data_IF_936693961028
#
_entry.id   IF_936693961028
#
_cell.length_a   1.000
_cell.length_b   1.000
_cell.length_c   1.000
_cell.angle_alpha   90.00
_cell.angle_beta   90.00
_cell.angle_gamma   90.00
#
_symmetry.space_group_name_H-M   'P 1'
#
loop_
_entity.id
_entity.type
_entity.pdbx_description
1 polymer ?
#
# COMPACT_ATOMS: atom_id res chain seq x y z
N UNK A 1 14.45 21.55 -27.23
CA UNK A 1 14.60 21.18 -25.95
C UNK A 1 14.26 20.03 -25.11
N UNK A 2 15.46 19.45 -24.69
CA UNK A 2 15.29 18.17 -24.05
C UNK A 2 14.24 17.33 -23.49
N UNK A 3 13.74 17.63 -22.48
CA UNK A 3 12.63 17.91 -21.70
C UNK A 3 11.30 17.02 -22.16
N UNK A 4 11.19 17.99 -23.87
CA UNK A 4 9.52 17.85 -24.31
C UNK A 4 9.98 17.00 -25.17
N UNK A 5 11.17 16.25 -25.59
CA UNK A 5 11.04 14.85 -26.29
C UNK A 5 10.72 13.47 -25.72
N UNK A 6 10.33 12.60 -26.19
CA UNK A 6 9.82 11.28 -25.64
C UNK A 6 10.54 11.05 -25.10
N UNK A 7 11.73 10.76 -24.48
CA UNK A 7 12.64 10.14 -23.76
C UNK A 7 13.01 11.29 -22.82
N UNK A 8 12.73 12.49 -22.69
CA UNK A 8 12.69 13.53 -21.82
C UNK A 8 11.06 13.22 -20.97
N UNK A 9 9.67 13.49 -21.27
CA UNK A 9 8.57 12.52 -21.12
C UNK A 9 8.84 11.82 -20.51
N UNK A 10 9.14 10.36 -20.53
CA UNK A 10 9.57 9.20 -19.91
C UNK A 10 10.33 9.39 -18.69
N UNK A 11 10.91 10.20 -18.79
CA UNK A 11 11.86 10.52 -17.92
C UNK A 11 11.65 11.12 -16.69
N UNK A 12 10.93 12.43 -16.55
CA UNK A 12 10.37 12.76 -16.12
C UNK A 12 8.77 12.47 -15.55
N UNK A 13 8.43 11.45 -16.07
CA UNK A 13 6.63 10.67 -15.46
C UNK A 13 7.53 9.35 -14.45
N UNK A 14 8.86 8.82 -14.82
CA UNK A 14 9.63 7.91 -13.68
C UNK A 14 9.81 8.68 -12.68
N UNK A 15 10.58 10.10 -12.71
CA UNK A 15 11.02 10.70 -11.79
C UNK A 15 9.64 11.16 -10.82
N UNK A 16 8.68 11.69 -11.30
CA UNK A 16 7.72 11.88 -10.63
C UNK A 16 7.17 10.54 -10.23
N UNK A 17 7.05 9.36 -10.54
CA UNK A 17 6.28 8.58 -9.98
C UNK A 17 7.23 8.37 -8.93
N UNK A 18 8.93 8.40 -8.86
CA UNK A 18 9.56 7.76 -7.71
C UNK A 18 9.27 8.85 -6.50
N UNK A 19 9.58 10.08 -6.79
CA UNK A 19 9.70 11.02 -5.79
C UNK A 19 7.72 10.97 -4.95
N UNK A 20 6.91 10.58 -5.40
CA UNK A 20 5.10 10.76 -5.07
C UNK A 20 5.70 9.15 -4.63
N UNK A 21 6.04 7.79 -4.76
CA UNK A 21 6.00 6.88 -4.64
C UNK A 21 6.97 6.62 -3.39
N UNK A 22 8.07 7.14 -3.24
CA UNK A 22 8.71 7.20 -1.74
C UNK A 22 8.14 8.56 -1.07
N UNK A 23 7.62 9.32 -1.13
CA UNK A 23 6.33 10.07 -0.18
C UNK A 23 5.29 9.34 0.43
N UNK A 24 4.76 8.36 -0.40
CA UNK A 24 3.33 7.32 -0.48
C UNK A 24 4.09 6.31 0.69
N UNK A 25 4.78 5.62 0.52
CA UNK A 25 5.22 3.86 0.62
C UNK A 25 5.98 4.37 1.94
N UNK A 26 7.21 5.72 1.75
CA UNK A 26 7.60 6.11 3.03
C UNK A 26 6.62 6.75 4.22
N UNK A 27 5.82 7.42 3.88
CA UNK A 27 4.47 7.81 4.80
C UNK A 27 3.95 6.59 5.30
N UNK A 28 3.47 5.67 4.62
CA UNK A 28 3.37 4.32 4.77
C UNK A 28 3.56 3.64 6.09
N UNK A 29 5.02 3.63 5.99
CA UNK A 29 6.16 3.05 6.70
C UNK A 29 5.98 3.97 7.88
N UNK A 30 6.28 5.17 7.86
CA UNK A 30 6.03 6.21 9.09
C UNK A 30 4.77 6.06 10.00
N UNK A 31 3.88 5.73 9.35
CA UNK A 31 2.34 5.44 10.51
C UNK A 31 2.75 3.94 11.09
N UNK A 32 3.10 2.97 10.18
CA UNK A 32 3.35 1.74 10.95
C UNK A 32 4.04 1.65 11.92
N UNK A 33 5.58 1.86 11.75
CA UNK A 33 6.57 1.60 12.03
C UNK A 33 7.09 2.89 13.48
N UNK A 34 6.62 3.68 12.86
CA UNK A 34 6.96 5.03 14.21
C UNK A 34 5.69 5.57 14.75
N UNK A 35 4.95 6.19 14.21
CA UNK A 35 3.66 7.02 14.75
C UNK A 35 2.98 5.59 15.37
N UNK A 36 2.67 4.81 15.17
CA UNK A 36 1.44 3.69 15.96
C UNK A 36 2.66 3.35 17.23
N UNK A 37 3.97 2.59 17.32
CA UNK A 37 4.37 2.46 18.43
C UNK A 37 4.85 3.74 19.47
N UNK A 38 4.87 5.27 18.77
CA UNK A 38 5.03 6.43 19.43
C UNK A 38 3.43 6.38 19.88
N UNK A 39 2.43 6.36 19.50
CA UNK A 39 1.24 6.58 19.89
C UNK A 39 0.87 4.81 21.37
N UNK A 40 1.48 4.32 20.74
CA UNK A 40 1.47 3.42 22.42
C UNK A 40 2.06 3.91 23.74
N UNK A 41 2.76 4.52 23.02
CA UNK A 41 3.79 5.19 24.96
C UNK A 41 3.14 6.40 24.94
N UNK A 42 2.85 6.95 24.08
CA UNK A 42 2.19 8.68 24.78
C UNK A 42 0.82 8.38 25.45
N UNK A 43 1.39 10.02 26.47
CA UNK A 43 0.43 10.32 27.42
C UNK A 43 -1.18 10.50 26.23
N UNK A 44 -2.42 10.52 26.56
CA UNK A 44 -3.95 11.08 25.88
C UNK A 44 -4.03 12.44 25.83
N UNK A 45 -3.13 13.36 26.34
CA UNK A 45 -3.28 14.89 25.90
C UNK A 45 -2.23 15.04 24.36
N UNK A 46 -1.15 13.96 24.74
CA UNK A 46 0.14 14.74 23.31
C UNK A 46 -0.47 13.87 21.98
N UNK A 47 -1.36 12.65 22.57
CA UNK A 47 -1.86 11.80 21.29
C UNK A 47 -3.39 12.37 21.02
N UNK A 48 -3.79 13.70 21.58
CA UNK A 48 -5.01 14.39 21.21
C UNK A 48 -4.39 14.81 20.29
N UNK A 49 -3.35 15.74 20.70
CA UNK A 49 -2.78 17.12 19.92
C UNK A 49 -1.96 16.36 18.78
N UNK A 50 -1.34 15.42 18.68
CA UNK A 50 -0.91 14.72 17.89
C UNK A 50 -2.19 14.41 16.47
N UNK A 51 -3.36 13.70 16.79
CA UNK A 51 -4.52 13.60 15.96
C UNK A 51 -4.99 14.24 15.36
N UNK A 52 -5.11 15.74 16.06
CA UNK A 52 -5.64 16.98 15.31
C UNK A 52 -4.93 17.42 14.94
N UNK A 53 -3.63 18.00 14.81
CA UNK A 53 -3.31 18.93 13.96
C UNK A 53 -1.44 17.66 12.90
N UNK A 54 -1.36 16.45 13.41
CA UNK A 54 -0.21 16.12 13.15
C UNK A 54 -0.39 14.78 11.80
N UNK A 55 -1.53 14.01 12.16
CA UNK A 55 -2.55 12.94 11.91
C UNK A 55 -2.86 13.24 10.02
N UNK A 56 -3.69 14.86 10.14
CA UNK A 56 -4.25 14.81 8.92
C UNK A 56 -3.02 15.45 7.95
N UNK A 57 -2.33 16.01 8.25
CA UNK A 57 -1.31 16.90 7.67
C UNK A 57 -0.47 15.27 7.03
N UNK A 58 -0.19 14.65 7.33
CA UNK A 58 0.54 13.20 7.04
C UNK A 58 -0.65 12.67 6.04
N UNK A 59 -1.57 12.30 6.51
CA UNK A 59 -2.40 11.61 5.45
C UNK A 59 -2.89 12.57 4.61
N UNK A 60 -3.35 14.06 4.12
CA UNK A 60 -2.90 14.59 2.99
C UNK A 60 -1.89 14.14 1.90
N UNK A 61 -0.77 14.50 2.52
CA UNK A 61 0.15 13.72 1.78
C UNK A 61 0.44 11.90 1.08
N UNK A 62 0.18 11.43 2.35
CA UNK A 62 -0.13 9.89 2.06
C UNK A 62 -1.03 9.50 0.88
N UNK A 63 -2.13 10.21 0.96
CA UNK A 63 -3.47 9.84 0.21
C UNK A 63 -3.21 10.57 -1.47
N UNK A 64 -2.34 11.86 -1.73
CA UNK A 64 -2.37 12.59 -3.07
C UNK A 64 -0.87 11.85 -3.53
N UNK A 65 -0.02 11.55 -2.50
CA UNK A 65 1.54 10.84 -3.14
C UNK A 65 0.55 9.42 -3.52
N UNK A 66 0.00 8.64 -2.62
CA UNK A 66 -0.57 7.37 -3.35
C UNK A 66 -1.69 7.87 -4.92
N UNK A 67 -2.42 8.45 -5.07
CA UNK A 67 -2.97 9.01 -6.27
C UNK A 67 -1.89 9.94 -7.39
N UNK A 68 -0.92 10.22 -6.97
CA UNK A 68 -0.04 10.80 -8.12
C UNK A 68 1.19 9.71 -8.31
N UNK A 69 1.21 9.10 -7.48
CA UNK A 69 1.81 7.60 -7.52
C UNK A 69 1.45 6.38 -9.05
N UNK A 70 0.17 6.60 -8.84
CA UNK A 70 -0.90 5.49 -9.57
C UNK A 70 -0.92 5.80 -10.90
N UNK A 71 -0.90 7.52 -10.57
CA UNK A 71 -1.38 7.97 -12.33
C UNK A 71 -0.16 7.96 -13.24
N UNK A 72 0.84 8.41 -12.51
CA UNK A 72 2.18 8.11 -12.80
C UNK A 72 2.71 7.08 -13.41
N UNK A 73 2.29 6.06 -12.87
CA UNK A 73 2.42 4.46 -13.03
C UNK A 73 1.72 4.41 -14.48
N UNK A 74 0.42 4.68 -14.18
CA UNK A 74 -0.35 4.17 -15.44
C UNK A 74 -0.32 5.01 -16.73
N UNK A 75 0.47 5.75 -16.43
CA UNK A 75 0.90 6.86 -17.99
C UNK A 75 2.54 5.97 -18.17
N UNK A 76 2.95 5.40 -17.25
CA UNK A 76 4.06 5.06 -17.78
C UNK A 76 3.58 3.38 -18.83
N UNK A 77 3.11 2.97 -17.72
CA UNK A 77 2.36 1.88 -18.50
C UNK A 77 1.98 1.53 -19.64
N UNK A 78 1.01 2.82 -20.12
CA UNK A 78 0.46 3.08 -21.05
C UNK A 78 1.25 3.37 -22.29
N UNK A 79 2.33 4.09 -22.13
CA UNK A 79 3.18 4.91 -22.78
C UNK A 79 4.41 3.49 -23.56
N UNK A 80 4.68 2.51 -22.58
CA UNK A 80 5.49 1.31 -22.83
C UNK A 80 4.84 0.32 -23.37
N UNK A 81 3.01 0.45 -23.46
CA UNK A 81 2.57 -0.87 -23.85
C UNK A 81 2.14 -1.78 -23.03
N UNK A 82 2.51 -1.86 -21.65
CA UNK A 82 2.83 -3.00 -20.99
C UNK A 82 1.62 -3.87 -21.23
N UNK A 83 2.19 -5.41 -21.55
CA UNK A 83 1.26 -6.02 -21.78
C UNK A 83 1.39 -7.66 -20.87
N UNK A 84 0.78 -8.79 -20.73
CA UNK A 84 0.85 -9.72 -19.74
C UNK A 84 1.38 -10.59 -20.66
N UNK A 85 1.80 -10.41 -21.86
CA UNK A 85 2.29 -11.05 -23.07
C UNK A 85 3.98 -10.79 -23.24
N UNK A 86 4.17 -9.44 -22.57
CA UNK A 86 5.55 -9.14 -22.55
C UNK A 86 6.16 -10.01 -20.79
N UNK A 87 7.73 -10.13 -21.08
CA UNK A 87 8.22 -10.28 -19.49
C UNK A 87 8.49 -9.39 -18.56
N UNK A 88 8.69 -7.94 -19.33
CA UNK A 88 8.63 -6.82 -18.33
C UNK A 88 7.50 -6.52 -17.47
N UNK A 89 6.25 -6.52 -18.83
CA UNK A 89 4.64 -5.68 -18.62
C UNK A 89 4.41 -6.98 -17.46
N UNK A 90 4.19 -8.03 -18.24
CA UNK A 90 3.37 -9.04 -16.72
C UNK A 90 4.21 -8.47 -15.56
N UNK A 91 5.50 -8.63 -15.40
CA UNK A 91 6.16 -8.48 -13.98
C UNK A 91 5.68 -7.24 -13.38
N UNK A 92 5.88 -5.99 -14.10
CA UNK A 92 5.57 -4.91 -13.71
C UNK A 92 3.79 -4.81 -13.18
N UNK A 93 3.27 -5.09 -14.24
CA UNK A 93 2.09 -5.53 -13.68
C UNK A 93 1.18 -6.27 -12.76
N UNK A 94 2.04 -7.30 -12.57
CA UNK A 94 2.05 -8.09 -11.22
C UNK A 94 2.09 -6.92 -10.10
N UNK A 95 3.81 -6.04 -9.97
CA UNK A 95 3.62 -5.67 -8.99
C UNK A 95 2.57 -4.13 -9.18
N UNK A 96 2.16 -3.61 -9.78
CA UNK A 96 0.80 -2.51 -10.23
C UNK A 96 -0.38 -3.20 -9.31
N UNK A 97 -0.78 -4.33 -9.96
CA UNK A 97 -2.18 -5.06 -9.15
C UNK A 97 -2.37 -4.93 -7.30
N UNK A 98 -0.52 -5.03 -6.75
CA UNK A 98 -0.27 -4.99 -5.35
C UNK A 98 -0.92 -3.33 -5.17
N UNK A 99 -0.01 -2.78 -5.66
CA UNK A 99 -0.51 -1.43 -5.40
C UNK A 99 -1.46 -0.67 -5.83
N UNK A 100 -2.43 -0.77 -6.58
CA UNK A 100 -3.65 -0.78 -6.80
C UNK A 100 -4.42 -0.96 -5.80
N UNK A 101 -4.39 -2.34 -4.95
CA UNK A 101 -5.28 -2.55 -3.89
C UNK A 101 -5.09 -1.95 -2.63
N UNK A 102 -4.12 -1.18 -2.95
CA UNK A 102 -3.33 -0.75 -1.81
C UNK A 102 -3.54 1.03 -1.80
N UNK A 103 -3.94 1.26 -3.08
CA UNK A 103 -4.92 2.46 -3.46
C UNK A 103 -6.21 3.14 -2.88
N UNK A 104 -6.96 1.37 -3.36
CA UNK A 104 -8.09 1.47 -2.62
C UNK A 104 -8.00 1.85 -1.59
N UNK A 105 -7.50 0.86 -0.89
CA UNK A 105 -7.26 0.76 0.72
C UNK A 105 -6.98 2.19 1.01
N UNK A 106 -6.00 2.91 1.05
CA UNK A 106 -5.88 4.07 1.17
C UNK A 106 -7.00 4.86 1.02
N UNK A 107 -7.84 5.11 -0.08
CA UNK A 107 -8.95 5.98 -0.54
C UNK A 107 -9.91 5.32 0.57
N UNK A 108 -10.72 3.92 0.59
CA UNK A 108 -11.83 4.08 0.58
C UNK A 108 -12.03 3.24 2.02
N UNK A 109 -10.63 2.92 2.73
CA UNK A 109 -10.86 2.12 3.84
C UNK A 109 -10.02 3.25 4.96
N UNK A 110 -9.01 3.41 5.05
CA UNK A 110 -7.79 4.29 5.87
C UNK A 110 -8.40 5.56 6.07
N UNK A 111 -8.41 6.53 4.73
CA UNK A 111 -9.13 7.85 4.59
C UNK A 111 -10.70 8.28 5.76
N UNK A 112 -11.49 7.54 4.82
CA UNK A 112 -12.94 7.59 5.70
C UNK A 112 -12.81 7.12 7.01
N UNK A 113 -11.93 6.49 7.63
CA UNK A 113 -11.80 5.88 9.22
C UNK A 113 -11.47 6.78 9.63
N UNK A 114 -10.28 7.27 9.24
CA UNK A 114 -9.32 8.36 9.81
C UNK A 114 -9.83 9.78 10.07
N UNK A 115 -10.92 10.15 9.16
CA UNK A 115 -12.04 10.83 9.82
C UNK A 115 -12.65 11.15 10.44
N UNK A 116 -13.41 9.82 11.01
CA UNK A 116 -14.25 9.69 12.13
C UNK A 116 -13.37 9.72 13.12
N UNK A 117 -11.76 9.73 13.17
CA UNK A 117 -11.15 9.15 14.51
C UNK A 117 -10.39 10.57 14.70
N UNK A 118 -10.62 11.55 13.39
CA UNK A 118 -9.86 12.82 13.83
C UNK A 118 -11.24 14.13 14.31
N UNK A 119 -12.04 13.77 13.75
CA UNK A 119 -13.39 14.45 13.97
C UNK A 119 -13.48 14.04 15.57
N UNK A 120 -13.65 12.70 15.94
CA UNK A 120 -13.53 12.53 17.49
C UNK A 120 -12.48 13.51 18.76
N UNK A 121 -11.21 13.20 17.86
CA UNK A 121 -10.54 14.03 18.68
C UNK A 121 -10.45 15.43 18.65
N UNK A 122 -10.77 16.11 18.00
CA UNK A 122 -11.28 17.71 17.48
C UNK A 122 -12.34 17.95 18.51
N UNK A 123 -13.77 16.66 18.58
CA UNK A 123 -14.43 17.61 19.29
C UNK A 123 -14.89 17.02 21.13
N UNK A 124 -13.40 16.12 21.20
CA UNK A 124 -13.50 16.12 22.79
C UNK A 124 -12.25 17.06 23.20
N UNK A 125 -11.00 17.16 22.27
CA UNK A 125 -10.53 18.54 22.96
C UNK A 125 -11.33 19.86 23.06
N UNK A 126 -12.45 20.13 22.45
CA UNK A 126 -13.55 21.36 22.28
C UNK A 126 -14.13 21.10 23.69
N UNK A 127 -14.09 20.16 24.14
CA UNK A 127 -15.37 19.73 25.38
C UNK A 127 -16.24 18.81 25.21
N UNK A 128 -16.70 18.62 24.08
CA UNK A 128 -17.44 17.43 23.50
C UNK A 128 -17.13 16.03 23.73
N UNK A 129 -17.81 15.06 23.79
CA UNK A 129 -18.36 13.68 23.99
C UNK A 129 -17.50 13.12 22.59
N UNK A 130 -16.79 11.83 22.96
CA UNK A 130 -15.90 10.97 22.37
C UNK A 130 -16.63 10.54 21.17
N UNK A 131 -17.14 10.31 19.93
CA UNK A 131 -17.59 9.70 19.28
C UNK A 131 -17.25 7.67 19.25
N UNK A 132 -18.73 7.15 19.37
CA UNK A 132 -18.73 5.65 19.92
C UNK A 132 -17.62 4.92 19.04
N UNK A 133 -18.05 5.51 17.39
CA UNK A 133 -17.97 4.71 16.29
C UNK A 133 -15.89 4.78 16.16
N UNK A 134 -15.11 5.58 17.00
CA UNK A 134 -13.85 6.30 16.45
C UNK A 134 -12.94 4.98 17.00
N UNK A 135 -13.33 4.16 18.15
CA UNK A 135 -12.66 3.29 18.81
C UNK A 135 -12.60 2.10 17.19
N UNK A 136 -13.65 1.27 16.70
CA UNK A 136 -13.56 0.59 15.71
C UNK A 136 -13.62 1.03 14.42
N UNK A 137 -13.27 2.39 13.98
CA UNK A 137 -12.76 3.15 13.06
C UNK A 137 -11.18 3.35 12.79
N UNK A 138 -10.80 3.50 14.11
CA UNK A 138 -9.28 3.36 14.20
C UNK A 138 -8.54 2.18 14.37
N UNK A 139 -9.28 1.04 14.41
CA UNK A 139 -8.98 -0.71 14.25
C UNK A 139 -8.90 -0.55 12.78
N UNK A 140 -10.27 -0.39 12.43
CA UNK A 140 -10.09 -0.63 10.87
C UNK A 140 -9.29 -0.02 10.06
N UNK A 141 -8.72 1.07 10.09
CA UNK A 141 -8.01 1.80 9.41
C UNK A 141 -6.12 1.26 9.95
N UNK A 142 -6.27 1.35 10.94
CA UNK A 142 -4.94 0.43 11.35
C UNK A 142 -4.36 -0.92 10.36
N UNK A 143 -6.07 -1.46 10.81
CA UNK A 143 -5.51 -3.05 9.79
C UNK A 143 -5.44 -3.31 8.25
N UNK A 144 -5.94 -2.12 7.96
CA UNK A 144 -5.95 -1.46 6.33
C UNK A 144 -4.61 -1.39 6.28
N UNK A 145 -3.89 -0.03 7.14
CA UNK A 145 -3.11 0.53 6.42
C UNK A 145 -1.53 -1.10 7.13
N UNK A 146 -1.53 -1.55 8.04
CA UNK A 146 -0.79 -2.96 8.10
C UNK A 146 -1.05 -3.88 7.11
N UNK A 147 -2.23 -4.38 6.64
CA UNK A 147 -2.27 -5.04 5.34
C UNK A 147 -1.16 -4.20 4.25
N UNK A 148 -1.60 -2.69 3.59
CA UNK A 148 -1.05 -2.27 2.63
C UNK A 148 0.40 -2.39 2.73
N UNK A 149 1.16 -2.72 4.18
CA UNK A 149 2.81 -2.74 4.90
C UNK A 149 3.11 -3.83 3.88
N UNK A 150 2.12 -4.90 4.28
CA UNK A 150 2.42 -6.46 3.47
C UNK A 150 2.50 -6.40 2.39
N UNK A 151 1.37 -5.78 1.28
CA UNK A 151 1.53 -5.75 0.62
C UNK A 151 2.35 -4.81 -0.37
N UNK A 152 3.11 -4.08 0.25
CA UNK A 152 3.99 -2.89 -0.12
C UNK A 152 5.45 -3.88 -0.66
N UNK A 153 5.75 -4.93 -0.40
CA UNK A 153 6.73 -6.02 -0.09
C UNK A 153 7.01 -6.84 -1.35
N UNK A 154 5.68 -7.95 -1.96
CA UNK A 154 5.87 -8.32 -3.06
C UNK A 154 5.69 -6.67 -4.58
N UNK A 155 5.08 -5.93 -3.99
CA UNK A 155 4.76 -4.45 -4.93
C UNK A 155 6.18 -4.32 -5.22
N UNK A 156 6.99 -3.63 -4.31
CA UNK A 156 8.26 -3.16 -4.27
C UNK A 156 9.46 -4.04 -5.44
N UNK A 157 9.27 -5.43 -4.92
CA UNK A 157 9.51 -6.53 -5.27
C UNK A 157 9.24 -6.58 -6.83
N UNK A 158 8.07 -6.73 -7.15
CA UNK A 158 7.65 -6.97 -8.76
C UNK A 158 8.44 -5.92 -9.71
N UNK A 159 8.26 -4.60 -9.12
CA UNK A 159 8.53 -3.53 -9.16
C UNK A 159 10.15 -3.44 -9.99
N UNK A 160 11.18 -3.46 -8.76
CA UNK A 160 12.35 -3.78 -8.97
C UNK A 160 12.75 -4.61 -9.81
N UNK A 161 11.76 -6.00 -9.64
CA UNK A 161 12.46 -7.64 -10.73
C UNK A 161 11.55 -7.02 -12.49
N UNK A 162 10.81 -6.35 -12.44
CA UNK A 162 10.76 -5.91 -13.91
C UNK A 162 11.76 -5.36 -15.08
N UNK A 163 13.37 -4.90 -14.25
CA UNK A 163 14.12 -4.74 -15.06
C UNK A 163 15.18 -5.69 -15.30
N UNK A 164 14.99 -6.90 -14.01
CA UNK A 164 16.52 -7.11 -13.56
C UNK A 164 15.93 -9.29 -13.52
N UNK A 165 15.04 -9.00 -13.41
CA UNK A 165 14.58 -10.84 -13.21
C UNK A 165 13.25 -11.16 -13.97
N UNK A 166 12.59 -10.42 -14.60
CA UNK A 166 11.60 -10.31 -15.46
C UNK A 166 10.98 -11.91 -15.36
N UNK A 167 9.84 -11.79 -14.93
CA UNK A 167 8.83 -13.71 -14.96
C UNK A 167 9.07 -13.85 -16.20
N UNK A 168 8.72 -15.17 -16.44
CA UNK A 168 8.61 -15.91 -18.02
C UNK A 168 7.11 -15.79 -18.56
N UNK A 169 7.14 -14.63 -19.55
CA UNK A 169 5.89 -14.40 -19.98
C UNK A 169 5.24 -15.52 -21.39
N UNK A 170 6.39 -17.07 -21.64
CA UNK A 170 6.17 -18.18 -22.17
C UNK A 170 5.43 -18.75 -21.57
N UNK A 171 5.03 -18.72 -20.05
CA UNK A 171 4.90 -20.09 -19.06
C UNK A 171 3.39 -19.50 -19.13
N UNK A 172 2.28 -20.24 -17.88
CA UNK A 172 0.61 -20.61 -18.33
C UNK A 172 0.80 -18.86 -17.37
N UNK A 173 0.07 -18.34 -18.51
CA UNK A 173 0.05 -16.85 -17.72
C UNK A 173 -1.59 -16.53 -17.28
N UNK A 174 -2.11 -17.59 -17.62
CA UNK A 174 -4.11 -17.30 -17.48
C UNK A 174 -3.59 -18.05 -15.89
N UNK A 175 -3.08 -18.86 -15.97
CA UNK A 175 -2.67 -19.95 -13.96
C UNK A 175 -2.16 -18.75 -13.75
N UNK A 176 -1.66 -18.31 -13.92
CA UNK A 176 -0.63 -16.89 -12.93
C UNK A 176 -1.68 -15.76 -12.39
N UNK A 177 -2.32 -15.18 -13.46
CA UNK A 177 -3.26 -14.29 -13.80
C UNK A 177 -4.28 -14.46 -12.44
N UNK A 178 -4.93 -15.64 -12.76
CA UNK A 178 -5.87 -16.57 -11.45
C UNK A 178 -5.52 -16.49 -10.04
N UNK A 179 -3.97 -17.06 -10.03
CA UNK A 179 -3.31 -16.98 -9.14
C UNK A 179 -3.07 -15.60 -8.25
N UNK A 180 -2.30 -14.60 -8.62
CA UNK A 180 -2.08 -13.42 -8.53
C UNK A 180 -3.82 -12.86 -7.73
N UNK A 181 -4.76 -13.18 -8.90
CA UNK A 181 -6.07 -12.69 -8.37
C UNK A 181 -6.68 -13.55 -6.83
N UNK A 182 -6.50 -14.76 -6.98
CA UNK A 182 -7.01 -15.31 -5.73
C UNK A 182 -5.88 -14.83 -4.55
N UNK A 183 -4.78 -14.44 -4.64
CA UNK A 183 -3.96 -14.24 -3.23
C UNK A 183 -4.47 -12.66 -2.85
N UNK A 184 -4.66 -12.04 -3.76
CA UNK A 184 -4.66 -10.39 -3.80
C UNK A 184 -6.32 -10.39 -3.42
N UNK A 185 -7.24 -10.94 -3.36
CA UNK A 185 -8.74 -11.17 -2.74
C UNK A 185 -8.60 -11.84 -1.40
N UNK A 186 -7.57 -12.98 -1.02
CA UNK A 186 -7.59 -13.33 0.30
C UNK A 186 -7.08 -12.43 1.26
N UNK A 187 -5.90 -11.77 1.07
CA UNK A 187 -5.35 -11.16 1.45
C UNK A 187 -6.20 -9.33 1.58
N UNK A 188 -7.24 -9.23 0.88
CA UNK A 188 -7.97 -7.96 1.22
C UNK A 188 -9.32 -8.49 1.88
N UNK A 189 -9.82 -9.59 1.47
CA UNK A 189 -10.61 -10.14 2.33
C UNK A 189 -9.99 -10.22 3.77
N UNK A 190 -9.12 -10.95 3.96
CA UNK A 190 -8.52 -10.64 5.60
C UNK A 190 -8.43 -9.12 6.18
N UNK A 191 -8.08 -8.52 5.53
CA UNK A 191 -7.87 -6.82 5.79
C UNK A 191 -9.38 -6.44 5.98
N UNK A 192 -10.56 -6.66 5.49
CA UNK A 192 -11.66 -6.29 5.96
C UNK A 192 -12.76 -6.90 6.32
N UNK A 193 -12.63 -7.99 6.52
CA UNK A 193 -13.35 -9.45 7.15
C UNK A 193 -12.63 -9.35 9.21
N UNK A 194 -13.65 -8.95 9.74
CA UNK A 194 -12.99 -9.29 11.56
C UNK A 194 -11.72 -8.05 11.54
N UNK A 195 -12.12 -7.76 12.98
CA UNK A 195 -10.70 -7.24 13.32
C UNK A 195 -10.23 -7.48 14.84
N UNK A 196 -10.22 -8.83 14.87
CA UNK A 196 -9.28 -9.80 15.59
C UNK A 196 -9.25 -11.22 15.30
N UNK A 197 -8.04 -11.67 15.68
CA UNK A 197 -8.27 -13.12 15.53
C UNK A 197 -6.75 -13.88 15.15
N UNK A 198 -6.91 -15.34 14.62
CA UNK A 198 -4.83 -15.79 14.49
C UNK A 198 -4.76 -15.33 13.26
N UNK A 199 -5.29 -14.62 12.15
CA UNK A 199 -4.83 -14.11 10.96
C UNK A 199 -4.36 -13.05 10.78
N UNK A 200 -5.12 -11.74 12.16
CA UNK A 200 -4.75 -10.67 12.27
C UNK A 200 -3.42 -10.55 13.58
N UNK A 201 -3.24 -11.73 14.21
CA UNK A 201 -2.11 -11.51 14.92
C UNK A 201 -0.93 -11.41 14.73
N UNK A 202 -0.57 -11.88 13.14
CA UNK A 202 0.97 -11.58 12.76
C UNK A 202 1.45 -9.81 12.50
N UNK A 203 0.31 -9.43 12.08
CA UNK A 203 0.47 -8.07 11.18
C UNK A 203 0.40 -7.24 12.09
N UNK A 204 -0.12 -7.45 13.80
CA UNK A 204 -0.45 -6.60 14.71
C UNK A 204 1.02 -5.60 15.07
N UNK A 205 2.19 -6.58 15.29
CA UNK A 205 3.43 -6.23 15.78
C UNK A 205 4.41 -5.16 14.48
N UNK A 206 5.15 -4.72 14.78
CA UNK A 206 6.16 -4.18 14.19
C UNK A 206 6.97 -4.95 13.17
N UNK A 207 7.65 -6.22 14.00
CA UNK A 207 8.23 -7.29 13.84
C UNK A 207 7.31 -8.23 12.62
N UNK A 208 6.13 -8.60 13.50
CA UNK A 208 5.43 -9.69 12.53
C UNK A 208 5.12 -9.34 11.37
N UNK A 209 4.73 -7.56 11.10
CA UNK A 209 4.24 -7.01 9.61
C UNK A 209 5.27 -7.14 8.87
N UNK A 210 6.47 -6.86 9.14
CA UNK A 210 7.80 -7.03 8.58
C UNK A 210 8.18 -8.54 7.68
N UNK A 211 7.76 -9.38 8.89
CA UNK A 211 8.22 -10.90 8.41
C UNK A 211 7.23 -11.17 7.66
N UNK A 212 6.05 -10.62 7.77
CA UNK A 212 4.63 -11.34 6.93
C UNK A 212 5.16 -10.94 5.21
N UNK A 213 5.38 -9.63 5.32
CA UNK A 213 5.62 -8.91 4.25
C UNK A 213 6.96 -9.65 3.33
N UNK A 214 7.99 -10.00 3.52
CA UNK A 214 9.08 -10.78 3.42
C UNK A 214 8.39 -12.25 2.90
N UNK A 215 7.83 -12.75 3.74
CA UNK A 215 7.39 -13.74 3.50
C UNK A 215 5.89 -14.09 2.05
N UNK A 216 5.30 -13.42 2.16
CA UNK A 216 4.19 -13.24 1.07
C UNK A 216 5.19 -12.76 -0.25
N UNK A 217 6.26 -12.01 -0.18
CA UNK A 217 6.66 -11.68 -1.25
C UNK A 217 7.45 -12.70 -1.77
N UNK A 218 8.40 -13.64 -1.14
CA UNK A 218 8.72 -14.51 -1.48
C UNK A 218 7.77 -16.10 -1.73
N UNK A 219 6.72 -16.08 -1.13
CA UNK A 219 5.57 -17.08 -1.56
C UNK A 219 5.16 -16.64 -2.60
N UNK A 220 4.69 -15.28 -3.11
CA UNK A 220 4.24 -14.72 -4.53
C UNK A 220 4.72 -15.03 -5.58
N UNK A 221 6.07 -14.77 -5.24
CA UNK A 221 7.07 -14.98 -6.68
C UNK A 221 7.45 -16.71 -6.72
N UNK A 222 7.63 -17.05 -5.88
CA UNK A 222 7.75 -18.65 -5.98
C UNK A 222 6.26 -19.26 -6.54
N UNK A 223 5.21 -18.57 -6.52
CA UNK A 223 3.85 -19.40 -7.29
C UNK A 223 4.23 -18.64 -8.13
N UNK A 224 4.51 -17.31 -9.01
CA UNK A 224 4.72 -16.96 -10.04
C UNK A 224 5.84 -17.78 -10.88
N UNK A 225 6.62 -18.59 -10.46
CA UNK A 225 7.87 -19.43 -11.07
C UNK A 225 6.91 -20.58 -11.03
N UNK A 226 6.36 -21.14 -10.32
CA UNK A 226 5.90 -22.32 -10.73
C UNK A 226 4.69 -22.58 -11.44
N UNK A 227 3.89 -21.27 -11.45
CA UNK A 227 2.55 -21.37 -12.58
C UNK A 227 2.90 -20.89 -13.71
N UNK A 228 4.28 -20.38 -14.03
CA UNK A 228 4.87 -19.98 -15.34
C UNK A 228 5.96 -21.18 -15.88
N UNK A 229 6.06 -22.21 -15.15
CA UNK A 229 6.72 -23.17 -15.52
C UNK A 229 8.37 -23.41 -15.78
N UNK A 230 8.78 -22.39 -14.35
CA UNK A 230 10.10 -21.96 -14.87
C UNK A 230 10.65 -22.87 -13.46
#
# INVERSE_FOLDING_TARGET
>A
MALFSDAGIQFLLRWIHFLSGITWIGLLYYFNFVQGPFFAEADASTKSVATQKLVPRALWWFRWAAALTFLSGLAILGLRRASWSDPWGMTILSGAAFGTLMLVNVWRVIWPNQQVVIASAVATAGGGQPNPLAAGAARRAFLASRTNVVLSFPMLFFMGAASHFPLNALGNRMLWGIALLVILALLEINALVGSTGPTKKPIETVRGVIVTGFVTAVLVYWIAQVTLGA
#
